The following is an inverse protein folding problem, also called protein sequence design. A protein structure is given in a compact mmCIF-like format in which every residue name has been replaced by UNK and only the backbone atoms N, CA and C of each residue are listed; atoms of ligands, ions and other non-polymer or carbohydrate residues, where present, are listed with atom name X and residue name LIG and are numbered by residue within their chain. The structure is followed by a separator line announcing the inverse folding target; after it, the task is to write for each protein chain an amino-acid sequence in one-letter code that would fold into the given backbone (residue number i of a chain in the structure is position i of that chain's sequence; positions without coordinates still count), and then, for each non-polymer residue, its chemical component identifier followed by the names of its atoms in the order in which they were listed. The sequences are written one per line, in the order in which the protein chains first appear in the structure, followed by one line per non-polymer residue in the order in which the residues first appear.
data_IF_020023566445
#
_entry.id   IF_020023566445
#
_cell.length_a   1.000
_cell.length_b   1.000
_cell.length_c   1.000
_cell.angle_alpha   90.00
_cell.angle_beta   90.00
_cell.angle_gamma   90.00
#
_symmetry.space_group_name_H-M   'P 1'
#
loop_
_entity.id
_entity.type
_entity.pdbx_description
1 polymer ?
#
# COMPACT_ATOMS: atom_id res chain seq x y z
N UNK A 1 -33.61 -26.52 -17.88
CA UNK A 1 -32.74 -26.77 -17.74
C UNK A 1 -31.99 -25.18 -17.52
N UNK A 2 -30.92 -25.32 -16.48
CA UNK A 2 -30.24 -23.94 -16.65
C UNK A 2 -29.50 -23.48 -17.49
N UNK A 3 -29.57 -22.09 -17.98
CA UNK A 3 -28.95 -21.95 -19.18
C UNK A 3 -28.29 -20.63 -18.29
N UNK A 4 -26.56 -20.21 -19.36
CA UNK A 4 -26.01 -18.87 -18.28
C UNK A 4 -26.24 -18.45 -19.81
N UNK A 5 -26.93 -16.97 -19.22
CA UNK A 5 -27.22 -16.46 -20.90
C UNK A 5 -26.16 -15.01 -21.18
N UNK A 6 -25.19 -14.80 -19.95
CA UNK A 6 -24.13 -13.50 -20.32
C UNK A 6 -22.73 -13.93 -19.17
N UNK A 7 -21.89 -13.75 -19.20
CA UNK A 7 -20.86 -14.13 -18.58
C UNK A 7 -19.36 -12.94 -18.92
N UNK A 8 -19.28 -12.14 -18.44
CA UNK A 8 -18.41 -10.78 -18.50
C UNK A 8 -17.03 -11.12 -17.66
N UNK A 9 -15.89 -10.50 -18.60
CA UNK A 9 -14.70 -10.43 -18.08
C UNK A 9 -14.71 -9.59 -16.05
N UNK A 10 -13.78 -9.25 -15.50
CA UNK A 10 -13.72 -8.85 -14.32
C UNK A 10 -13.98 -6.97 -14.27
N UNK A 11 -14.89 -6.50 -13.96
CA UNK A 11 -14.57 -4.90 -13.64
C UNK A 11 -14.26 -4.38 -12.59
N UNK A 12 -13.06 -3.56 -12.95
CA UNK A 12 -12.24 -2.75 -11.96
C UNK A 12 -13.39 -1.62 -11.67
N UNK A 13 -13.33 -1.48 -9.57
CA UNK A 13 -14.12 -0.99 -9.34
C UNK A 13 -13.69 -0.30 -8.31
N UNK A 14 -14.11 1.13 -8.09
CA UNK A 14 -13.23 1.44 -7.39
C UNK A 14 -14.20 2.02 -5.63
N UNK A 15 -13.30 0.73 -4.88
CA UNK A 15 -14.05 1.13 -3.29
C UNK A 15 -12.79 1.33 -2.69
N UNK A 16 -12.76 1.93 -1.44
CA UNK A 16 -11.63 2.08 -0.58
C UNK A 16 -12.17 1.39 0.85
N UNK A 17 -11.33 1.09 1.50
CA UNK A 17 -11.65 0.43 3.03
C UNK A 17 -10.34 1.12 4.10
N UNK A 18 -11.30 1.58 5.61
CA UNK A 18 -10.75 2.13 6.29
C UNK A 18 -10.75 0.83 7.05
N UNK A 19 -9.54 -0.10 7.18
CA UNK A 19 -9.41 -1.37 7.92
C UNK A 19 -9.40 -0.88 9.69
N UNK A 20 -9.86 -2.07 10.18
CA UNK A 20 -9.89 -2.02 11.67
C UNK A 20 -9.08 -3.29 12.58
N UNK A 21 -9.39 -3.46 13.49
CA UNK A 21 -9.53 -4.94 14.29
C UNK A 21 -10.18 -4.36 15.66
N UNK A 22 -10.84 -5.43 16.08
CA UNK A 22 -11.15 -4.74 17.12
C UNK A 22 -11.67 -6.21 18.07
N UNK A 23 -11.30 -6.20 19.74
CA UNK A 23 -10.85 -7.23 20.39
C UNK A 23 -12.18 -6.94 21.35
N UNK A 24 -12.91 -7.96 21.81
CA UNK A 24 -13.71 -7.86 22.77
C UNK A 24 -14.73 -9.11 22.98
N UNK A 25 -15.03 -9.49 24.63
CA UNK A 25 -15.83 -10.78 24.93
C UNK A 25 -16.75 -9.88 26.04
N UNK A 26 -17.92 -9.85 25.98
CA UNK A 26 -18.89 -9.86 24.56
C UNK A 26 -19.09 -8.98 23.35
N UNK A 27 -18.72 -9.53 22.29
CA UNK A 27 -18.33 -8.46 21.23
C UNK A 27 -19.79 -7.08 21.24
N UNK A 28 -18.43 -6.59 20.98
CA UNK A 28 -18.57 -5.24 21.38
C UNK A 28 -19.24 -4.54 20.03
N UNK A 29 -20.41 -3.65 20.11
CA UNK A 29 -20.69 -2.69 18.80
C UNK A 29 -20.15 -1.83 18.40
N UNK A 30 -20.51 -1.85 16.64
CA UNK A 30 -19.39 -0.64 16.40
C UNK A 30 -19.95 0.66 15.78
N UNK A 31 -19.56 1.67 15.80
CA UNK A 31 -20.18 2.96 15.57
C UNK A 31 -19.15 3.91 14.90
N UNK A 32 -19.36 4.45 13.76
CA UNK A 32 -18.45 5.49 13.34
C UNK A 32 -19.00 7.00 13.87
N UNK A 33 -18.12 7.91 13.68
CA UNK A 33 -17.86 9.38 13.26
C UNK A 33 -17.60 10.00 12.32
N UNK A 34 -18.01 10.66 11.86
CA UNK A 34 -17.11 11.48 10.59
C UNK A 34 -17.16 13.16 11.14
N UNK A 35 -15.43 13.47 10.85
CA UNK A 35 -15.73 14.64 11.68
C UNK A 35 -16.46 15.10 13.48
N UNK A 36 -16.57 14.27 14.32
CA UNK A 36 -17.13 14.33 14.90
C UNK A 36 -18.54 14.39 15.06
N UNK A 37 -19.20 13.81 14.46
CA UNK A 37 -20.47 13.70 13.75
C UNK A 37 -21.07 12.43 13.32
N UNK A 38 -21.76 11.81 14.07
CA UNK A 38 -22.34 10.06 13.58
C UNK A 38 -22.42 10.30 12.41
N UNK A 39 -21.57 9.08 12.03
CA UNK A 39 -21.66 8.73 10.25
C UNK A 39 -23.19 7.44 10.06
N UNK A 40 -24.32 7.96 9.29
CA UNK A 40 -24.77 7.23 9.18
C UNK A 40 -24.73 6.35 7.81
N UNK A 41 -24.45 4.78 8.51
CA UNK A 41 -24.10 3.74 6.81
C UNK A 41 -25.13 3.89 6.05
N UNK A 42 -24.71 3.51 4.96
CA UNK A 42 -26.00 3.35 3.89
C UNK A 42 -25.19 2.67 2.38
N UNK A 43 -25.45 2.65 1.16
CA UNK A 43 -25.46 2.01 0.28
C UNK A 43 -23.80 1.76 -0.46
N UNK A 44 -23.13 3.22 0.18
CA UNK A 44 -22.02 3.66 -0.71
C UNK A 44 -20.94 3.79 0.78
N UNK A 45 -21.42 3.91 1.81
CA UNK A 45 -20.66 4.15 3.31
C UNK A 45 -21.44 2.81 4.26
N UNK A 46 -20.90 1.87 4.16
CA UNK A 46 -20.65 0.86 5.44
C UNK A 46 -19.85 0.06 5.91
N UNK A 47 -20.11 -0.26 7.21
CA UNK A 47 -19.23 -1.12 8.11
C UNK A 47 -19.07 -2.91 7.23
N UNK A 48 -18.21 -3.14 6.66
CA UNK A 48 -18.36 -4.67 6.43
C UNK A 48 -16.80 -5.51 7.56
N UNK A 49 -17.69 -6.74 7.86
CA UNK A 49 -17.22 -7.18 8.79
C UNK A 49 -16.54 -8.51 7.78
N UNK A 50 -15.18 -8.72 7.30
CA UNK A 50 -14.17 -9.15 6.47
C UNK A 50 -14.34 -10.84 6.98
N UNK A 51 -13.37 -10.95 7.96
CA UNK A 51 -13.34 -12.21 9.22
C UNK A 51 -13.66 -12.59 10.36
N UNK A 52 -14.15 -13.70 10.48
CA UNK A 52 -15.13 -14.40 11.85
C UNK A 52 -14.03 -15.17 11.71
N UNK A 53 -12.85 -15.46 12.96
CA UNK A 53 -12.08 -16.60 13.31
C UNK A 53 -12.87 -17.15 14.56
N UNK A 54 -13.67 -18.24 14.39
CA UNK A 54 -14.22 -18.92 15.44
C UNK A 54 -14.11 -18.95 16.86
N UNK A 55 -12.70 -18.54 17.16
CA UNK A 55 -12.23 -18.91 18.18
C UNK A 55 -11.12 -17.65 18.67
N UNK A 56 -11.37 -16.87 18.14
CA UNK A 56 -10.79 -15.33 18.43
C UNK A 56 -12.01 -14.08 18.62
N UNK A 57 -11.64 -13.45 19.52
CA UNK A 57 -12.46 -12.54 20.09
C UNK A 57 -12.18 -11.08 19.29
N UNK A 58 -11.28 -11.18 18.35
CA UNK A 58 -10.93 -10.34 17.63
C UNK A 58 -11.54 -10.25 15.82
N UNK A 59 -12.26 -9.22 15.99
CA UNK A 59 -13.16 -9.08 14.93
C UNK A 59 -12.11 -7.90 13.46
N UNK A 60 -12.26 -8.19 12.38
CA UNK A 60 -11.25 -7.54 11.83
C UNK A 60 -12.45 -7.01 10.66
N UNK A 61 -12.48 -5.91 10.19
CA UNK A 61 -13.47 -5.52 9.47
C UNK A 61 -12.88 -4.55 8.26
N UNK A 62 -13.76 -3.57 7.80
CA UNK A 62 -13.08 -2.48 6.99
C UNK A 62 -14.30 -1.46 7.30
N UNK A 63 -14.50 -0.11 7.03
CA UNK A 63 -15.82 0.78 6.63
C UNK A 63 -15.39 0.59 5.41
N UNK A 64 -15.85 0.19 4.42
CA UNK A 64 -16.15 0.57 2.93
C UNK A 64 -16.67 1.85 2.48
N UNK A 65 -16.18 2.17 1.39
CA UNK A 65 -16.71 3.37 0.99
C UNK A 65 -16.16 3.42 -1.20
N UNK A 66 -17.46 3.32 -1.22
CA UNK A 66 -17.60 3.26 -2.51
C UNK A 66 -17.72 4.52 -3.41
N UNK A 67 -16.50 4.58 -4.16
CA UNK A 67 -16.19 5.97 -5.37
C UNK A 67 -16.40 6.98 -4.02
N UNK A 68 -15.61 7.13 -3.43
CA UNK A 68 -15.52 8.43 -2.22
C UNK A 68 -14.99 9.65 -2.93
N UNK A 69 -15.51 10.49 -3.08
CA UNK A 69 -15.04 12.08 -3.47
C UNK A 69 -14.22 12.96 -2.34
N UNK A 70 -13.51 14.02 -2.62
CA UNK A 70 -13.09 15.33 -1.90
C UNK A 70 -14.22 15.70 -0.37
N UNK A 71 -15.13 15.34 -1.14
CA UNK A 71 -16.47 15.75 0.27
C UNK A 71 -16.28 14.75 1.35
N UNK A 72 -15.76 13.37 0.79
CA UNK A 72 -15.64 12.51 1.78
C UNK A 72 -14.20 12.44 2.96
N UNK A 73 -13.46 13.40 2.39
CA UNK A 73 -12.27 13.78 2.84
C UNK A 73 -12.30 14.24 4.57
N UNK A 74 -11.62 13.64 5.62
CA UNK A 74 -12.13 14.05 6.74
C UNK A 74 -11.59 12.75 8.18
N UNK A 75 -12.44 13.02 9.21
CA UNK A 75 -11.58 12.51 10.50
C UNK A 75 -12.69 11.43 10.99
N UNK A 76 -12.26 10.35 10.61
CA UNK A 76 -13.03 8.43 11.04
C UNK A 76 -12.85 8.57 12.08
N UNK A 77 -13.85 8.39 12.85
CA UNK A 77 -13.68 7.88 14.63
C UNK A 77 -14.42 6.52 14.49
N UNK A 78 -13.61 5.37 14.88
CA UNK A 78 -14.14 3.95 15.19
C UNK A 78 -14.54 4.10 17.09
N UNK A 79 -15.55 3.76 17.01
CA UNK A 79 -16.20 3.74 18.19
C UNK A 79 -16.70 2.75 18.47
N UNK A 80 -16.29 2.16 19.62
CA UNK A 80 -16.28 0.35 19.79
C UNK A 80 -16.93 0.33 21.50
N UNK A 81 -18.05 -0.34 21.53
CA UNK A 81 -18.61 -0.74 22.65
C UNK A 81 -19.33 -1.75 23.33
N UNK A 82 -18.81 -2.42 24.38
CA UNK A 82 -19.24 -3.02 25.07
C UNK A 82 -20.05 -3.30 26.54
N UNK A 83 -20.57 -3.96 27.20
CA UNK A 83 -20.81 -4.16 28.59
C UNK A 83 -19.71 -3.72 29.35
N UNK A 84 -18.55 -4.02 29.27
CA UNK A 84 -17.08 -4.20 29.69
C UNK A 84 -16.86 -2.65 29.70
N UNK A 85 -17.43 -2.16 28.45
CA UNK A 85 -16.09 -0.76 28.37
C UNK A 85 -16.75 -0.22 27.29
N UNK A 86 -15.86 0.75 26.68
CA UNK A 86 -16.14 1.35 25.32
C UNK A 86 -14.21 2.09 25.25
N UNK A 87 -13.95 1.69 23.86
CA UNK A 87 -12.79 2.60 23.26
C UNK A 87 -12.84 3.30 21.62
N UNK A 88 -12.32 4.29 21.84
CA UNK A 88 -12.34 5.12 20.60
C UNK A 88 -10.72 5.19 19.91
N UNK A 89 -10.84 5.03 18.66
CA UNK A 89 -9.66 5.56 17.75
C UNK A 89 -10.04 6.42 16.29
N UNK A 90 -9.47 7.23 15.86
CA UNK A 90 -9.55 8.14 14.89
C UNK A 90 -8.37 7.88 13.75
N UNK A 91 -8.62 7.94 12.59
CA UNK A 91 -7.64 7.80 11.36
C UNK A 91 -8.35 9.13 10.26
N UNK A 92 -7.53 9.71 9.41
CA UNK A 92 -7.84 10.96 8.66
C UNK A 92 -8.13 10.16 7.39
N UNK A 93 -9.20 10.53 6.73
CA UNK A 93 -9.36 9.61 5.67
C UNK A 93 -9.17 10.69 4.17
N UNK A 94 -8.66 10.63 2.94
CA UNK A 94 -8.40 11.81 1.98
C UNK A 94 -8.30 10.43 0.70
N UNK A 95 -9.02 10.83 0.15
CA UNK A 95 -9.91 9.80 -0.97
C UNK A 95 -9.75 10.76 -2.34
N UNK A 96 -9.93 12.11 -2.42
CA UNK A 96 -9.54 12.72 -3.64
C UNK A 96 -8.94 13.98 -2.69
N UNK A 97 -8.27 14.77 -3.94
CA UNK A 97 -7.94 16.62 -3.40
C UNK A 97 -9.28 17.30 -4.14
N UNK A 98 -9.49 17.99 -3.41
CA UNK A 98 -10.44 19.04 -4.04
C UNK A 98 -10.70 19.66 -5.31
N UNK A 99 -10.73 19.49 -6.26
CA UNK A 99 -10.76 20.15 -7.85
C UNK A 99 -10.63 22.06 -7.64
N UNK A 100 -11.45 21.96 -6.71
CA UNK A 100 -11.64 23.54 -6.80
C UNK A 100 -10.67 24.25 -5.46
N UNK A 101 -9.68 23.72 -4.91
CA UNK A 101 -9.06 24.53 -3.95
C UNK A 101 -7.66 25.23 -4.68
N UNK A 102 -8.09 26.51 -4.49
CA UNK A 102 -7.37 27.42 -5.52
C UNK A 102 -6.25 27.18 -4.79
N UNK A 103 -5.46 26.67 -4.84
CA UNK A 103 -3.67 26.83 -4.59
C UNK A 103 -2.97 28.21 -4.81
N UNK A 104 -2.37 29.34 -4.38
CA UNK A 104 -2.24 30.06 -5.07
C UNK A 104 -0.78 29.98 -5.59
N UNK A 105 0.26 28.71 -4.89
CA UNK A 105 1.49 28.67 -5.27
C UNK A 105 1.22 27.40 -6.02
N UNK A 106 0.33 26.91 -6.31
CA UNK A 106 0.69 25.87 -7.56
C UNK A 106 0.83 26.58 -9.28
N UNK A 107 1.30 25.62 -9.54
CA UNK A 107 2.19 26.83 -11.20
C UNK A 107 0.64 26.37 -12.27
N UNK A 108 0.49 27.33 -12.72
CA UNK A 108 -0.60 27.47 -13.37
C UNK A 108 -0.21 26.43 -14.42
N UNK A 109 -1.37 25.71 -14.93
CA UNK A 109 -0.62 24.41 -15.86
C UNK A 109 -1.40 25.30 -17.54
N UNK A 110 -1.04 26.09 -17.59
CA UNK A 110 -1.39 26.62 -19.11
C UNK A 110 -1.08 27.74 -19.85
N UNK A 111 0.51 27.98 -19.96
CA UNK A 111 0.99 29.03 -21.19
C UNK A 111 2.26 28.37 -21.77
N UNK A 112 1.69 27.43 -22.62
CA UNK A 112 2.68 27.49 -23.82
C UNK A 112 3.11 28.43 -24.30
N UNK A 113 3.30 29.61 -24.52
CA UNK A 113 4.22 30.35 -25.54
C UNK A 113 5.56 30.78 -24.93
N UNK A 114 6.22 29.56 -25.92
CA UNK A 114 8.20 30.05 -25.70
C UNK A 114 8.45 28.96 -25.18
N UNK A 115 8.38 27.21 -25.42
CA UNK A 115 9.22 26.62 -25.00
C UNK A 115 10.77 26.69 -25.53
N UNK A 116 11.35 27.05 -24.73
CA UNK A 116 12.97 27.07 -24.41
C UNK A 116 12.99 25.62 -23.80
N UNK A 117 14.65 25.11 -24.99
CA UNK A 117 14.72 23.59 -25.09
C UNK A 117 15.31 23.10 -23.82
N UNK A 118 15.44 23.81 -22.40
CA UNK A 118 15.42 23.04 -21.43
C UNK A 118 14.31 22.57 -21.07
N UNK A 119 13.16 22.53 -21.28
CA UNK A 119 11.75 21.54 -20.68
C UNK A 119 11.84 20.36 -21.16
N UNK A 120 12.24 20.01 -22.14
CA UNK A 120 11.93 18.34 -22.45
C UNK A 120 13.22 17.52 -21.35
N UNK A 121 14.12 18.50 -21.03
CA UNK A 121 14.99 17.26 -19.67
C UNK A 121 14.10 17.09 -18.74
N UNK A 122 12.97 17.76 -18.43
CA UNK A 122 11.94 17.31 -17.52
C UNK A 122 10.98 16.56 -17.93
N UNK A 123 10.34 16.29 -18.80
CA UNK A 123 9.43 15.04 -19.49
C UNK A 123 9.69 14.13 -19.16
N UNK A 124 11.11 14.01 -19.80
CA UNK A 124 11.70 12.28 -19.81
C UNK A 124 11.43 11.92 -18.33
N UNK A 125 11.63 12.51 -17.44
CA UNK A 125 11.71 12.12 -15.59
C UNK A 125 9.87 11.78 -15.62
N UNK A 126 8.96 11.90 -15.62
CA UNK A 126 7.48 11.77 -15.16
C UNK A 126 6.96 10.75 -15.92
N UNK A 127 7.71 9.73 -16.82
CA UNK A 127 7.43 8.39 -16.96
C UNK A 127 7.97 7.22 -15.73
N UNK A 128 7.99 7.18 -14.70
CA UNK A 128 8.01 6.13 -13.73
C UNK A 128 7.06 6.44 -12.91
N UNK A 129 6.64 4.97 -13.34
CA UNK A 129 5.06 4.58 -12.26
C UNK A 129 6.19 4.30 -11.01
N UNK A 130 4.72 4.68 -9.71
CA UNK A 130 5.33 4.64 -8.27
C UNK A 130 5.20 2.49 -7.84
N UNK A 131 5.85 2.31 -8.50
CA UNK A 131 7.01 0.92 -8.23
C UNK A 131 8.18 1.26 -7.94
N UNK A 132 9.43 -0.02 -6.92
CA UNK A 132 10.05 0.42 -6.14
C UNK A 132 11.29 -0.15 -7.21
N UNK A 133 11.42 0.44 -8.27
CA UNK A 133 12.52 0.04 -9.45
C UNK A 133 14.01 0.09 -8.75
N UNK A 134 14.03 1.39 -8.07
CA UNK A 134 15.38 1.84 -7.55
C UNK A 134 15.70 0.88 -6.51
N UNK A 135 14.86 0.22 -5.77
CA UNK A 135 15.48 -0.47 -4.45
C UNK A 135 16.12 -1.74 -4.73
N UNK A 136 15.14 -2.54 -6.19
CA UNK A 136 15.95 -3.64 -6.50
C UNK A 136 16.95 -3.85 -7.47
N UNK A 137 17.52 -2.69 -7.75
CA UNK A 137 18.79 -2.23 -8.85
C UNK A 137 19.53 -2.25 -7.95
N UNK A 138 19.40 -1.52 -6.36
CA UNK A 138 20.51 -1.43 -5.69
C UNK A 138 21.26 -2.92 -5.25
N UNK A 139 20.19 -3.42 -4.60
CA UNK A 139 20.34 -4.54 -3.97
C UNK A 139 20.93 -6.14 -5.16
N UNK A 140 20.76 -5.75 -6.32
CA UNK A 140 21.46 -6.87 -7.28
C UNK A 140 22.79 -6.19 -7.51
N UNK A 141 23.31 -5.17 -7.76
CA UNK A 141 24.57 -4.22 -7.53
C UNK A 141 25.14 -4.80 -6.98
N UNK A 142 24.51 -4.66 -5.45
CA UNK A 142 25.19 -5.13 -3.79
C UNK A 142 25.34 -6.77 -4.33
N UNK A 143 24.83 -7.38 -4.38
CA UNK A 143 25.19 -8.80 -4.48
C UNK A 143 26.14 -9.27 -5.55
N UNK A 144 25.84 -8.96 -6.76
CA UNK A 144 27.04 -9.21 -7.75
C UNK A 144 28.57 -8.48 -7.51
N UNK A 145 28.68 -7.38 -6.55
CA UNK A 145 29.81 -7.13 -5.91
C UNK A 145 30.13 -8.01 -4.74
N UNK A 146 29.39 -8.51 -4.33
CA UNK A 146 29.94 -9.27 -2.67
C UNK A 146 30.53 -10.65 -3.76
N UNK A 147 29.45 -10.72 -4.42
CA UNK A 147 29.90 -12.67 -5.22
C UNK A 147 31.11 -12.41 -6.19
N UNK A 148 31.77 -11.17 -6.52
CA UNK A 148 32.75 -10.81 -7.73
C UNK A 148 34.28 -11.01 -6.64
N UNK A 149 33.88 -10.38 -5.17
CA UNK A 149 34.97 -10.45 -4.28
C UNK A 149 34.96 -11.66 -3.69
N UNK A 150 34.17 -12.22 -3.63
CA UNK A 150 34.14 -14.00 -3.03
C UNK A 150 34.74 -15.04 -4.01
N UNK A 151 34.02 -14.88 -4.85
CA UNK A 151 35.53 -15.70 -5.88
C UNK A 151 36.77 -15.00 -6.30
N UNK A 152 36.96 -14.02 -6.86
CA UNK A 152 38.12 -13.08 -6.96
C UNK A 152 39.24 -13.66 -5.53
N UNK A 153 38.75 -13.72 -4.21
CA UNK A 153 39.17 -14.28 -2.99
C UNK A 153 39.55 -15.61 -3.16
N UNK A 154 38.46 -16.43 -3.24
CA UNK A 154 38.69 -17.89 -3.68
C UNK A 154 39.82 -18.33 -4.49
N UNK A 155 39.80 -17.72 -5.82
CA UNK A 155 40.33 -17.89 -6.59
C UNK A 155 42.09 -17.62 -6.27
N UNK A 156 42.13 -16.73 -5.44
CA UNK A 156 43.45 -16.24 -5.01
C UNK A 156 43.83 -17.13 -4.07
N UNK A 157 43.22 -17.45 -3.54
CA UNK A 157 43.31 -18.85 -2.01
C UNK A 157 43.66 -19.93 -2.97
N UNK A 158 42.58 -20.09 -3.81
CA UNK A 158 43.11 -21.19 -4.64
C UNK A 158 44.31 -21.84 -5.53
N UNK A 159 45.14 -20.26 -6.28
CA UNK A 159 46.15 -20.07 -6.66
C UNK A 159 47.33 -20.33 -5.86
N UNK A 160 47.37 -19.84 -4.02
CA UNK A 160 48.32 -19.51 -3.44
C UNK A 160 48.58 -20.70 -2.59
N UNK A 161 47.64 -21.64 -2.53
CA UNK A 161 47.10 -22.78 -1.38
C UNK A 161 46.99 -24.03 -2.23
N UNK A 162 46.62 -23.76 -3.73
CA UNK A 162 46.91 -24.95 -5.12
C UNK A 162 48.14 -25.46 -5.06
N UNK A 163 49.17 -24.58 -4.85
CA UNK A 163 50.68 -24.78 -5.09
C UNK A 163 51.05 -25.54 -4.09
N UNK A 164 50.33 -26.02 -2.53
CA UNK A 164 50.65 -26.70 -1.71
C UNK A 164 49.82 -28.17 -1.01
N UNK A 165 49.52 -28.53 -2.69
CA UNK A 165 49.03 -29.99 -2.58
C UNK A 165 50.38 -31.15 -1.98
N UNK A 166 50.33 -31.72 -1.43
CA UNK A 166 51.48 -32.42 -0.39
C UNK A 166 50.19 -33.29 0.09
N UNK A 167 50.11 -33.59 -0.80
CA UNK A 167 49.49 -35.18 -1.10
C UNK A 167 50.47 -36.49 -1.14
N UNK A 168 51.46 -36.48 -0.30
CA UNK A 168 52.43 -37.36 -0.70
C UNK A 168 51.15 -38.80 -0.88
N UNK A 169 51.33 -39.63 -1.99
CA UNK A 169 50.33 -40.99 -2.31
C UNK A 169 51.98 -41.71 -2.00
N UNK A 170 52.08 -42.36 -0.67
CA UNK A 170 52.84 -43.00 -0.47
C UNK A 170 52.76 -44.65 -1.52
N UNK A 171 53.07 -45.36 -1.92
CA UNK A 171 53.37 -46.37 -2.59
C UNK A 171 53.16 -47.75 -1.86
#
# INVERSE_FOLDING_TARGET
PPVILLLHEAIAQHFWCIPFSVDGNPVPSIRWLFNGTVLTEGPYIHTRIVEYEHNSTVLHGCLQLNRPTHVNNGNYTLLVRNPLGSAARSVQGLFMKNPFSFNPEEPIPGRCWGASWELLAWFQWRCASPHPCRSQVSVAVALAVFACLFLSIMLIVLNKCGRRSKFGINR
#
